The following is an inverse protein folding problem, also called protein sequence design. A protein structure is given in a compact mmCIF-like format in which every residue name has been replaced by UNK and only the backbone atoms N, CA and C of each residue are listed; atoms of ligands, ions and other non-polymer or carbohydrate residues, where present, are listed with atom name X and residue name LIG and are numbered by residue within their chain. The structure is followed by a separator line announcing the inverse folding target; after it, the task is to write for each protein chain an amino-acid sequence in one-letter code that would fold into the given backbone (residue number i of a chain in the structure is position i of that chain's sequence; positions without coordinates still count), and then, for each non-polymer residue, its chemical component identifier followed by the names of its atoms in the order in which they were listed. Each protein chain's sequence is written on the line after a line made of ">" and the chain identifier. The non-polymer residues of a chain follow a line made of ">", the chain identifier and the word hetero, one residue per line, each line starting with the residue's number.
data_IF_309100623506
#
_entry.id   IF_309100623506
#
_cell.length_a   1.000
_cell.length_b   1.000
_cell.length_c   1.000
_cell.angle_alpha   90.00
_cell.angle_beta   90.00
_cell.angle_gamma   90.00
#
_symmetry.space_group_name_H-M   'P 1'
#
loop_
_entity.id
_entity.type
_entity.pdbx_description
1 polymer ?
#
# COMPACT_ATOMS: atom_id res chain seq x y z
N UNK A 1 29.28 9.12 7.73
CA UNK A 1 29.03 8.36 7.10
C UNK A 1 29.43 9.47 5.58
N UNK A 2 29.82 10.63 5.70
CA UNK A 2 29.97 11.41 4.50
C UNK A 2 31.24 10.29 3.58
N UNK A 3 31.92 9.89 3.90
CA UNK A 3 32.99 9.10 3.42
C UNK A 3 32.35 7.73 3.11
N UNK A 4 31.38 7.24 3.59
CA UNK A 4 31.19 5.60 3.28
C UNK A 4 29.69 6.07 2.81
N UNK A 5 29.07 4.15 2.22
CA UNK A 5 27.71 4.25 1.86
C UNK A 5 27.03 4.13 3.35
N UNK A 6 25.69 5.03 3.37
CA UNK A 6 24.50 4.73 4.52
C UNK A 6 23.42 3.88 3.70
N UNK A 7 22.38 3.56 4.90
CA UNK A 7 21.36 2.45 4.97
C UNK A 7 20.44 3.63 5.96
N UNK A 8 19.13 4.34 5.14
CA UNK A 8 18.54 5.02 6.58
C UNK A 8 17.16 4.80 6.01
N UNK A 9 16.20 3.82 7.52
CA UNK A 9 14.94 3.33 7.31
C UNK A 9 14.58 4.37 8.48
N UNK A 10 13.93 5.08 7.88
CA UNK A 10 12.84 6.19 9.09
C UNK A 10 11.83 5.98 8.92
N UNK A 11 11.03 4.86 9.73
CA UNK A 11 9.86 5.01 9.90
C UNK A 11 9.06 5.41 10.93
N UNK A 12 8.22 7.05 10.44
CA UNK A 12 7.81 7.16 11.23
C UNK A 12 6.51 6.68 11.80
N UNK A 13 5.90 7.06 13.00
CA UNK A 13 4.81 6.51 13.72
C UNK A 13 3.54 7.23 13.25
N UNK A 14 3.78 8.46 12.77
CA UNK A 14 2.93 9.19 12.07
C UNK A 14 2.87 8.84 10.42
N UNK A 15 1.06 8.47 10.30
CA UNK A 15 0.10 9.44 11.07
C UNK A 15 -0.84 8.63 11.90
N UNK A 16 -0.27 7.03 12.50
CA UNK A 16 -1.49 6.33 13.26
C UNK A 16 -1.31 7.15 14.51
N UNK A 17 -2.97 6.65 14.64
CA UNK A 17 -3.73 7.42 15.71
C UNK A 17 -3.07 6.98 17.07
N UNK A 18 -3.16 7.22 18.55
CA UNK A 18 -3.53 8.84 18.15
C UNK A 18 -3.48 9.88 18.48
N UNK A 19 -3.78 10.80 17.62
CA UNK A 19 -3.44 12.48 17.07
C UNK A 19 -3.01 13.54 17.70
N UNK A 20 -1.39 13.39 17.90
CA UNK A 20 -1.23 15.01 18.51
C UNK A 20 -0.08 15.60 17.76
N UNK A 21 -0.79 16.80 17.19
CA UNK A 21 -0.28 17.12 16.25
C UNK A 21 -0.10 18.72 17.33
N UNK A 22 1.08 19.70 16.52
CA UNK A 22 1.29 21.11 16.91
C UNK A 22 -0.04 21.93 16.56
N UNK A 23 -0.36 22.20 18.45
CA UNK A 23 -1.51 23.11 17.92
C UNK A 23 -1.43 24.49 16.89
N UNK A 24 -0.65 25.30 16.45
CA UNK A 24 -0.63 26.06 15.69
C UNK A 24 -0.53 25.72 14.11
N UNK A 25 -0.52 24.23 14.20
CA UNK A 25 -1.10 23.64 12.69
C UNK A 25 -2.19 23.50 12.48
N UNK A 26 -3.14 23.08 13.95
CA UNK A 26 -4.45 22.34 13.55
C UNK A 26 -5.42 24.30 13.42
N UNK A 27 -4.79 25.17 14.10
CA UNK A 27 -5.23 26.57 13.76
C UNK A 27 -5.26 27.01 12.18
N UNK A 28 -3.65 26.71 12.16
CA UNK A 28 -3.80 27.05 10.25
C UNK A 28 -4.63 26.29 9.64
N UNK A 29 -4.62 24.98 9.51
CA UNK A 29 -5.75 24.40 9.12
C UNK A 29 -7.31 24.49 9.29
N UNK A 30 -7.78 24.84 10.26
CA UNK A 30 -8.98 25.23 11.06
C UNK A 30 -9.31 26.67 9.70
N UNK A 31 -8.58 27.64 10.36
CA UNK A 31 -8.55 28.87 9.16
C UNK A 31 -8.73 28.77 7.34
N UNK A 32 -7.91 27.83 6.95
CA UNK A 32 -8.08 27.31 6.04
C UNK A 32 -9.11 26.75 5.35
N UNK A 33 -9.72 25.56 6.48
CA UNK A 33 -11.24 25.27 5.85
C UNK A 33 -12.26 26.45 5.93
N UNK A 34 -11.79 27.26 7.01
CA UNK A 34 -13.21 28.09 7.14
C UNK A 34 -12.98 29.19 5.43
N UNK A 35 -11.75 29.68 5.40
CA UNK A 35 -11.65 30.09 3.68
C UNK A 35 -12.30 29.74 2.77
N UNK A 36 -11.61 28.49 2.94
CA UNK A 36 -12.66 27.34 1.56
C UNK A 36 -13.52 26.87 1.83
N UNK A 37 -14.61 27.14 2.45
CA UNK A 37 -15.86 26.55 3.13
C UNK A 37 -16.11 25.43 2.71
N UNK A 38 -14.77 24.30 3.37
CA UNK A 38 -14.59 23.13 3.48
C UNK A 38 -15.54 22.36 4.52
N UNK A 39 -16.82 22.13 4.01
CA UNK A 39 -17.64 21.38 5.01
C UNK A 39 -17.15 20.08 5.47
N UNK A 40 -17.00 19.26 6.32
CA UNK A 40 -16.38 18.08 7.28
C UNK A 40 -14.42 17.92 6.57
N UNK A 41 -13.79 18.69 6.71
CA UNK A 41 -12.28 19.10 6.99
C UNK A 41 -11.94 18.70 7.89
N UNK A 42 -10.68 18.01 8.16
CA UNK A 42 -9.94 17.30 9.37
C UNK A 42 -8.77 18.36 9.46
N UNK A 43 -8.82 19.13 9.90
CA UNK A 43 -7.70 19.87 10.76
C UNK A 43 -6.63 19.28 11.49
N UNK A 44 -7.16 18.00 12.32
CA UNK A 44 -5.89 17.79 13.04
C UNK A 44 -5.39 16.55 12.16
N UNK A 45 -5.99 16.18 10.90
CA UNK A 45 -5.40 15.01 10.65
C UNK A 45 -4.42 15.60 9.51
N UNK A 46 -4.97 16.67 8.86
CA UNK A 46 -4.12 17.88 7.82
C UNK A 46 -3.01 18.19 8.81
N UNK A 47 -2.70 18.92 9.85
CA UNK A 47 -1.67 19.10 11.08
C UNK A 47 -0.59 17.94 11.14
N UNK A 48 -0.97 16.59 11.37
CA UNK A 48 -0.49 15.73 11.26
C UNK A 48 0.60 15.40 9.91
N UNK A 49 -0.36 15.19 8.80
CA UNK A 49 0.30 15.37 7.13
C UNK A 49 1.14 16.48 6.77
N UNK A 50 1.23 17.58 7.44
CA UNK A 50 2.05 18.59 7.51
C UNK A 50 3.55 18.50 8.40
N UNK A 51 3.26 17.93 9.15
CA UNK A 51 4.49 17.74 10.02
C UNK A 51 4.96 16.56 9.75
N UNK A 52 4.86 15.46 8.93
CA UNK A 52 5.33 14.70 8.04
C UNK A 52 6.13 15.23 6.59
N UNK A 53 5.11 16.13 5.92
CA UNK A 53 5.80 17.00 5.16
C UNK A 53 7.00 17.70 5.45
N UNK A 54 6.71 18.84 6.39
CA UNK A 54 8.13 19.32 7.01
C UNK A 54 9.34 18.74 7.50
N UNK A 55 9.02 17.21 7.89
CA UNK A 55 10.14 16.45 8.37
C UNK A 55 10.96 15.86 7.02
N UNK A 56 10.29 15.60 6.20
CA UNK A 56 10.62 15.29 4.72
C UNK A 56 11.28 16.48 4.26
N UNK A 57 10.88 17.73 4.25
CA UNK A 57 11.43 18.92 3.98
C UNK A 57 13.27 18.97 4.25
N UNK A 58 12.99 18.63 5.99
CA UNK A 58 14.24 19.03 7.38
C UNK A 58 15.40 18.39 6.67
N UNK A 59 15.17 16.54 6.19
CA UNK A 59 15.72 15.68 5.78
C UNK A 59 16.69 15.74 4.57
N UNK A 60 15.74 16.39 3.67
CA UNK A 60 16.13 17.09 2.05
C UNK A 60 17.14 17.76 2.30
N UNK A 61 16.65 18.82 2.80
CA UNK A 61 17.48 19.86 3.58
C UNK A 61 19.00 19.77 3.72
N UNK A 62 18.89 18.91 4.43
CA UNK A 62 19.61 18.47 5.33
C UNK A 62 21.09 17.47 4.46
N UNK A 63 20.61 16.83 3.33
CA UNK A 63 21.05 15.92 2.12
C UNK A 63 21.95 17.16 1.26
N UNK A 64 21.10 17.91 1.46
CA UNK A 64 21.98 19.06 0.21
C UNK A 64 22.86 19.90 0.84
N UNK A 65 22.90 20.12 2.27
CA UNK A 65 23.57 21.01 2.77
C UNK A 65 25.29 19.87 3.47
N UNK A 66 24.88 18.76 3.54
CA UNK A 66 25.61 17.95 3.32
C UNK A 66 26.73 17.49 1.89
N UNK A 67 26.00 18.18 1.24
CA UNK A 67 26.43 18.01 -0.22
C UNK A 67 26.27 16.17 -0.70
N UNK A 68 25.14 15.47 -0.14
CA UNK A 68 25.25 14.19 -0.29
C UNK A 68 23.97 13.82 -1.05
N UNK A 69 22.73 14.78 -1.28
CA UNK A 69 21.72 14.46 -2.39
C UNK A 69 21.68 14.10 -3.79
N UNK A 70 22.89 14.14 -4.48
CA UNK A 70 23.65 13.96 -6.10
C UNK A 70 23.52 12.14 -5.59
N UNK A 71 24.35 11.79 -4.75
CA UNK A 71 24.28 10.29 -4.24
C UNK A 71 23.88 9.39 -3.26
N UNK A 72 22.36 10.27 -3.56
CA UNK A 72 21.55 9.66 -2.43
C UNK A 72 20.38 9.19 -2.70
N UNK A 73 19.75 8.02 -3.16
CA UNK A 73 18.08 7.32 -3.07
C UNK A 73 17.05 7.43 -2.30
N UNK A 74 16.56 8.58 -2.39
CA UNK A 74 15.25 8.94 -1.35
C UNK A 74 14.52 8.19 -1.78
N UNK A 75 13.57 6.89 -0.90
CA UNK A 75 11.84 6.30 -1.12
C UNK A 75 11.14 7.42 -0.12
N UNK A 76 9.86 7.82 -0.58
CA UNK A 76 8.79 8.48 0.26
C UNK A 76 7.62 7.08 -0.18
N UNK A 77 7.52 6.01 0.83
CA UNK A 77 6.31 5.81 0.54
C UNK A 77 5.75 5.34 1.96
N UNK A 78 4.02 4.87 2.07
CA UNK A 78 3.67 4.13 3.02
C UNK A 78 3.63 2.31 3.45
N UNK A 79 2.85 1.75 4.69
CA UNK A 79 2.61 0.42 4.91
C UNK A 79 1.47 0.27 4.43
N UNK A 80 0.13 0.74 4.04
CA UNK A 80 -0.98 0.82 3.94
C UNK A 80 -1.51 1.88 3.21
N UNK A 81 -2.57 1.32 2.65
CA UNK A 81 -3.69 2.60 2.77
C UNK A 81 -4.06 3.00 4.24
N UNK A 82 -5.12 4.54 4.10
CA UNK A 82 -5.57 5.08 5.12
C UNK A 82 -6.79 4.34 5.47
N UNK A 83 -7.42 5.31 6.06
CA UNK A 83 -8.84 5.38 6.79
C UNK A 83 -9.85 6.05 5.65
N UNK A 84 -11.08 5.03 5.39
CA UNK A 84 -12.29 5.60 4.32
C UNK A 84 -11.81 6.92 3.36
N UNK A 85 -11.93 7.82 4.53
CA UNK A 85 -12.01 9.14 4.09
C UNK A 85 -11.08 10.09 3.70
N UNK A 86 -9.75 9.20 4.12
CA UNK A 86 -8.67 9.77 3.61
C UNK A 86 -8.35 8.82 2.15
N UNK A 87 -8.79 7.96 1.79
CA UNK A 87 -8.47 7.23 0.35
C UNK A 87 -8.98 7.37 -0.52
N UNK A 88 -10.72 8.02 -0.34
CA UNK A 88 -11.81 8.22 -1.01
C UNK A 88 -10.93 8.95 -2.47
N UNK A 89 -11.14 8.92 -3.79
CA UNK A 89 -12.30 7.94 -3.99
C UNK A 89 -12.29 6.33 -3.99
N UNK A 90 -11.53 5.74 -3.55
CA UNK A 90 -10.61 4.46 -3.44
C UNK A 90 -11.69 3.94 -2.40
N UNK A 91 -12.53 2.60 -2.69
CA UNK A 91 -12.79 1.26 -1.96
C UNK A 91 -11.72 1.06 -1.00
N UNK A 92 -12.74 0.90 0.01
CA UNK A 92 -12.05 -0.04 1.23
C UNK A 92 -10.92 1.08 2.26
N UNK A 93 -9.91 0.37 2.68
CA UNK A 93 -9.20 1.45 3.79
C UNK A 93 -8.25 0.22 4.41
N UNK A 94 -7.33 0.86 5.33
CA UNK A 94 -6.28 -0.17 6.36
C UNK A 94 -6.85 -1.46 6.72
N UNK A 95 -6.87 -2.50 6.18
CA UNK A 95 -6.90 -4.19 6.36
C UNK A 95 -7.82 -4.82 5.39
N UNK A 96 -8.21 -3.99 4.12
CA UNK A 96 -8.70 -4.69 3.16
C UNK A 96 -8.16 -4.29 2.00
N UNK A 97 -8.38 -5.54 0.77
CA UNK A 97 -7.53 -5.45 -0.53
C UNK A 97 -8.05 -4.75 -1.30
N UNK A 98 -8.99 -4.11 -1.30
CA UNK A 98 -9.44 -3.27 -1.86
C UNK A 98 -8.33 -2.30 -1.95
N UNK A 99 -8.67 -1.52 -3.45
CA UNK A 99 -7.22 0.17 -3.79
C UNK A 99 -7.40 0.55 -2.41
N UNK A 100 -8.24 1.25 -1.15
CA UNK A 100 -7.98 2.21 -0.66
C UNK A 100 -7.58 1.16 0.31
N UNK A 101 -7.09 0.02 0.68
CA UNK A 101 -6.64 -0.71 1.91
C UNK A 101 -4.89 -0.58 1.41
N UNK A 102 -4.86 -1.15 -0.34
CA UNK A 102 -3.13 -1.56 -0.65
C UNK A 102 -2.86 -0.01 -1.70
N UNK A 103 -2.93 0.64 -1.78
CA UNK A 103 -2.72 1.84 -2.99
C UNK A 103 -1.86 2.43 -2.32
N UNK A 104 -0.84 3.10 -1.90
CA UNK A 104 0.36 4.49 -1.11
C UNK A 104 0.60 5.16 -1.79
N UNK A 105 1.18 6.30 -1.26
CA UNK A 105 1.66 7.01 -2.27
C UNK A 105 3.04 6.47 -1.95
N UNK A 106 3.78 6.64 -3.68
CA UNK A 106 5.33 6.48 -3.61
C UNK A 106 5.95 7.33 -4.66
N UNK A 107 6.86 8.03 -3.85
CA UNK A 107 7.88 8.85 -4.78
C UNK A 107 9.49 8.54 -4.62
N UNK A 108 10.02 8.49 -5.89
CA UNK A 108 11.36 7.95 -5.92
C UNK A 108 11.94 9.48 -6.25
N UNK A 109 13.13 9.89 -5.23
CA UNK A 109 14.15 10.75 -6.36
C UNK A 109 15.54 10.56 -6.09
N UNK A 110 16.12 10.67 -7.00
CA UNK A 110 17.77 9.96 -7.03
C UNK A 110 18.17 10.91 -8.66
N UNK A 111 19.47 10.78 -8.50
CA UNK A 111 19.89 11.96 -9.61
C UNK A 111 20.18 11.06 -11.04
N UNK A 112 20.11 9.31 -10.70
CA UNK A 112 19.84 8.56 -12.04
C UNK A 112 18.74 8.46 -12.20
N UNK A 113 17.51 9.46 -11.39
CA UNK A 113 16.60 8.70 -12.44
C UNK A 113 16.19 10.00 -13.67
N UNK A 114 16.11 9.25 -14.62
CA UNK A 114 15.57 10.10 -15.97
C UNK A 114 14.80 10.97 -16.31
N UNK A 115 14.51 12.19 -16.57
CA UNK A 115 13.42 12.93 -16.61
C UNK A 115 12.85 13.53 -15.66
N UNK A 116 13.20 14.06 -14.46
CA UNK A 116 12.69 14.15 -12.93
C UNK A 116 11.44 14.71 -13.18
N UNK A 117 10.41 14.45 -11.95
CA UNK A 117 9.01 15.49 -12.18
C UNK A 117 8.16 14.34 -13.18
N UNK A 118 8.06 13.39 -13.81
CA UNK A 118 7.64 12.52 -14.36
C UNK A 118 6.63 11.77 -13.52
N UNK A 119 5.38 10.90 -14.04
CA UNK A 119 4.86 10.00 -13.08
C UNK A 119 5.24 8.52 -14.17
N UNK A 120 4.93 7.43 -13.34
CA UNK A 120 5.14 6.12 -13.85
C UNK A 120 3.45 5.17 -13.06
N UNK A 121 2.92 4.88 -14.03
CA UNK A 121 1.80 4.19 -13.79
C UNK A 121 2.38 2.55 -13.62
N UNK A 122 2.95 1.56 -13.95
CA UNK A 122 3.61 0.56 -13.57
C UNK A 122 3.28 0.30 -12.05
N UNK A 123 2.06 -0.79 -11.99
CA UNK A 123 2.37 -1.28 -10.12
C UNK A 123 3.62 -1.83 -9.62
N UNK A 124 4.07 -0.83 -8.77
CA UNK A 124 5.00 -1.66 -7.88
C UNK A 124 4.30 -1.83 -6.78
N UNK A 125 5.25 -2.80 -5.87
CA UNK A 125 4.94 -3.29 -4.30
C UNK A 125 6.55 -3.07 -3.69
N UNK A 126 6.07 -3.07 -2.26
CA UNK A 126 6.96 -2.59 -1.36
C UNK A 126 8.03 -3.87 -1.34
N UNK A 127 7.69 -4.97 -1.50
CA UNK A 127 8.67 -5.87 -1.73
C UNK A 127 9.79 -5.44 -2.67
N UNK A 128 9.45 -5.29 -4.08
CA UNK A 128 10.61 -4.41 -5.40
C UNK A 128 11.87 -3.80 -4.63
N UNK A 129 11.54 -3.11 -3.83
CA UNK A 129 12.56 -2.10 -2.91
C UNK A 129 14.19 -3.29 -2.96
N UNK A 130 13.61 -4.06 -2.52
CA UNK A 130 14.56 -4.96 -2.00
C UNK A 130 15.75 -5.44 -3.23
N UNK A 131 15.06 -5.98 -4.09
CA UNK A 131 16.43 -6.25 -5.24
C UNK A 131 16.61 -5.09 -5.76
N UNK A 132 16.16 -3.79 -5.86
CA UNK A 132 16.71 -2.46 -6.59
C UNK A 132 17.50 -2.02 -5.49
N UNK A 133 17.42 -2.02 -4.41
CA UNK A 133 18.28 -1.47 -3.45
C UNK A 133 19.94 -2.65 -3.51
N UNK A 134 19.81 -3.68 -3.82
CA UNK A 134 20.85 -4.56 -3.72
C UNK A 134 21.32 -4.54 -5.29
N UNK A 135 20.91 -3.93 -6.44
CA UNK A 135 21.51 -3.76 -7.48
C UNK A 135 22.25 -3.06 -7.41
N UNK A 136 21.64 -1.29 -6.71
CA UNK A 136 22.00 -0.13 -6.70
C UNK A 136 23.70 -0.12 -5.95
N UNK A 137 23.78 -0.99 -4.76
CA UNK A 137 24.98 -1.14 -4.29
C UNK A 137 25.71 -2.10 -4.00
N UNK A 138 25.37 -2.90 -5.59
CA UNK A 138 26.04 -3.80 -5.69
C UNK A 138 26.31 -5.30 -4.74
N UNK A 139 25.06 -4.86 -3.87
CA UNK A 139 25.53 -6.52 -2.74
C UNK A 139 24.74 -7.56 -4.00
N UNK A 140 25.08 -8.64 -3.32
CA UNK A 140 24.29 -10.61 -3.99
C UNK A 140 22.97 -10.71 -3.10
N UNK A 141 22.02 -10.74 -3.75
CA UNK A 141 20.61 -11.13 -3.58
C UNK A 141 20.99 -13.00 -2.37
N UNK A 142 20.36 -12.90 -1.64
CA UNK A 142 20.28 -14.18 -0.85
C UNK A 142 20.04 -15.66 -2.15
N UNK A 143 21.38 -16.48 -1.96
CA UNK A 143 21.32 -17.61 -2.86
C UNK A 143 19.72 -18.74 -2.04
N UNK A 144 19.35 -18.73 -1.14
CA UNK A 144 18.69 -19.87 -0.50
C UNK A 144 17.56 -19.26 -0.01
N UNK A 145 17.00 -17.63 -0.36
CA UNK A 145 16.08 -17.36 -0.33
C UNK A 145 15.22 -16.65 -1.41
N UNK A 146 14.11 -17.26 -1.94
CA UNK A 146 13.61 -16.66 -3.00
C UNK A 146 13.42 -15.00 -2.62
N UNK A 147 13.68 -14.78 -3.71
CA UNK A 147 13.12 -13.19 -3.67
C UNK A 147 11.96 -12.58 -4.85
N UNK A 148 10.92 -12.55 -4.42
CA UNK A 148 9.82 -11.94 -5.16
C UNK A 148 9.05 -10.66 -5.75
N UNK A 149 10.17 -10.17 -5.34
CA UNK A 149 10.28 -8.33 -5.70
C UNK A 149 10.88 -8.66 -7.04
N UNK A 150 10.91 -7.92 -7.72
CA UNK A 150 11.67 -6.97 -9.08
C UNK A 150 12.29 -6.03 -8.72
N UNK A 151 13.52 -5.70 -9.59
CA UNK A 151 13.95 -4.72 -9.25
C UNK A 151 13.51 -3.46 -10.35
N UNK A 152 13.80 -2.18 -9.63
CA UNK A 152 12.70 -0.94 -10.39
C UNK A 152 13.27 -0.79 -10.97
N UNK A 153 14.95 -0.51 -11.28
CA UNK A 153 15.84 0.15 -12.20
C UNK A 153 15.79 0.18 -13.22
N UNK A 154 14.97 -1.13 -14.31
CA UNK A 154 14.31 -0.58 -15.73
C UNK A 154 13.60 0.75 -15.79
N UNK A 155 12.55 0.94 -15.01
CA UNK A 155 11.48 1.40 -15.08
C UNK A 155 12.11 3.15 -14.45
N UNK A 156 13.15 2.91 -13.90
CA UNK A 156 13.46 4.63 -12.99
C UNK A 156 14.05 4.91 -13.98
N UNK A 157 15.65 4.99 -14.23
CA UNK A 157 16.18 4.80 -15.69
C UNK A 157 16.07 5.09 -17.14
N UNK A 158 14.22 4.07 -17.41
CA UNK A 158 13.60 4.04 -19.01
C UNK A 158 14.74 3.27 -19.80
N UNK A 159 15.33 2.20 -18.75
CA UNK A 159 16.11 0.88 -19.76
C UNK A 159 15.30 0.16 -19.88
N UNK A 160 14.43 -0.43 -19.59
CA UNK A 160 13.00 -1.47 -20.04
C UNK A 160 11.55 -1.43 -19.30
N UNK A 161 10.68 -2.40 -19.19
CA UNK A 161 9.92 -2.70 -18.39
C UNK A 161 10.15 -3.86 -17.14
N UNK A 162 9.02 -4.09 -16.36
CA UNK A 162 9.52 -5.20 -15.03
C UNK A 162 9.11 -6.29 -15.55
N UNK A 163 8.64 -6.45 -16.60
CA UNK A 163 7.66 -7.47 -17.05
C UNK A 163 7.70 -9.00 -15.88
N UNK A 164 6.52 -8.14 -15.83
CA UNK A 164 5.68 -9.09 -14.65
C UNK A 164 4.19 -9.15 -14.96
N UNK A 165 3.80 -10.01 -14.64
CA UNK A 165 2.73 -10.57 -15.70
C UNK A 165 1.69 -10.19 -14.39
N UNK A 166 1.64 -10.23 -13.03
CA UNK A 166 0.26 -9.92 -11.82
C UNK A 166 1.42 -9.71 -11.02
N UNK A 167 0.55 -8.93 -9.87
CA UNK A 167 0.57 -8.66 -8.42
C UNK A 167 -0.14 -9.46 -7.71
N UNK A 168 0.12 -10.05 -6.62
CA UNK A 168 -0.92 -10.65 -5.70
C UNK A 168 -0.84 -10.22 -3.98
N UNK A 169 -1.81 -10.63 -3.82
CA UNK A 169 -2.39 -10.47 -2.38
C UNK A 169 -3.01 -11.23 -1.48
N UNK A 170 -2.28 -11.73 0.02
CA UNK A 170 -2.99 -13.08 0.04
C UNK A 170 -3.33 -12.69 2.32
N UNK A 171 -4.40 -12.07 2.30
CA UNK A 171 -4.78 -11.64 3.71
C UNK A 171 -5.48 -12.67 4.25
N UNK A 172 -5.34 -13.93 4.97
CA UNK A 172 -6.21 -14.97 5.46
C UNK A 172 -6.66 -14.78 6.85
N UNK A 173 -6.70 -13.19 7.64
CA UNK A 173 -6.98 -13.14 8.30
C UNK A 173 -8.06 -11.58 8.86
N UNK A 174 -8.35 -11.39 10.08
CA UNK A 174 -9.56 -10.25 10.17
C UNK A 174 -8.65 -9.41 10.98
N UNK A 175 -8.55 -7.89 10.36
CA UNK A 175 -8.26 -6.64 10.46
C UNK A 175 -9.21 -5.37 10.66
N UNK A 176 -9.87 -4.91 11.68
CA UNK A 176 -10.53 -3.48 11.59
C UNK A 176 -12.07 -4.25 10.69
N UNK A 177 -12.36 -3.39 9.78
CA UNK A 177 -13.54 -3.97 9.28
C UNK A 177 -13.23 -4.75 7.87
N UNK A 178 -12.29 -5.17 7.33
CA UNK A 178 -11.74 -6.38 6.57
C UNK A 178 -12.22 -7.67 6.83
N UNK A 179 -11.95 -8.40 5.91
CA UNK A 179 -12.32 -9.91 6.08
C UNK A 179 -11.33 -10.68 5.11
N UNK A 180 -11.23 -11.87 5.43
CA UNK A 180 -10.02 -12.53 4.72
C UNK A 180 -10.24 -13.06 3.60
N UNK A 181 -9.47 -12.57 2.52
CA UNK A 181 -9.51 -12.33 1.41
C UNK A 181 -7.83 -12.60 0.53
N UNK A 182 -7.81 -12.86 -0.83
CA UNK A 182 -7.11 -12.93 -1.44
C UNK A 182 -6.95 -12.13 -2.71
N UNK A 183 -6.60 -11.45 -3.16
CA UNK A 183 -6.37 -10.96 -4.51
C UNK A 183 -5.41 -10.83 -5.51
N UNK A 184 -5.18 -10.68 -6.61
CA UNK A 184 -4.67 -10.66 -8.39
C UNK A 184 -4.89 -9.29 -8.86
N UNK A 185 -3.42 -8.76 -9.25
CA UNK A 185 -4.46 -7.52 -10.34
C UNK A 185 -3.07 -8.00 -11.36
N UNK A 186 -3.50 -8.31 -12.70
CA UNK A 186 -2.82 -8.12 -14.46
C UNK A 186 -3.05 -7.23 -14.91
N UNK A 187 -2.62 -6.29 -15.36
CA UNK A 187 -2.85 -4.91 -16.29
C UNK A 187 -4.08 -4.30 -15.37
N UNK A 188 -5.05 -4.46 -16.30
CA UNK A 188 -6.20 -2.98 -15.43
C UNK A 188 -7.06 -3.78 -15.03
N UNK A 189 -7.01 -5.39 -14.66
CA UNK A 189 -8.10 -6.39 -13.92
C UNK A 189 -7.18 -6.33 -13.01
N UNK A 190 -8.64 -6.63 -11.95
CA UNK A 190 -8.16 -7.23 -10.43
C UNK A 190 -9.62 -7.72 -10.20
N UNK A 191 -8.86 -9.29 -9.45
CA UNK A 191 -9.93 -10.21 -8.85
C UNK A 191 -9.65 -10.26 -7.82
N UNK A 192 -10.64 -10.06 -6.48
CA UNK A 192 -10.62 -10.74 -5.30
C UNK A 192 -11.16 -12.03 -4.96
N UNK A 193 -11.05 -12.56 -4.28
CA UNK A 193 -11.51 -13.97 -3.76
C UNK A 193 -11.90 -13.80 -2.17
N UNK A 194 -12.94 -14.04 -1.61
CA UNK A 194 -13.12 -14.06 -0.22
C UNK A 194 -13.56 -15.43 0.35
N UNK A 195 -12.96 -15.34 1.13
CA UNK A 195 -12.86 -16.94 2.06
C UNK A 195 -14.16 -17.17 2.92
N UNK A 196 -15.15 -16.16 3.41
CA UNK A 196 -15.92 -15.96 4.06
C UNK A 196 -17.27 -16.93 3.58
N UNK A 197 -17.79 -16.46 2.28
CA UNK A 197 -18.34 -17.08 1.49
C UNK A 197 -17.95 -17.37 0.05
N UNK A 198 -16.78 -17.59 -0.47
CA UNK A 198 -16.16 -18.25 -1.42
C UNK A 198 -16.84 -17.33 -2.67
N UNK A 199 -17.19 -16.29 -2.80
CA UNK A 199 -17.19 -14.97 -3.52
C UNK A 199 -16.16 -14.70 -3.98
N UNK A 200 -16.16 -14.33 -5.51
CA UNK A 200 -15.45 -13.64 -6.43
C UNK A 200 -15.63 -12.38 -6.80
N UNK A 201 -14.89 -11.32 -6.76
CA UNK A 201 -15.38 -9.80 -7.29
C UNK A 201 -14.27 -9.84 -8.53
N UNK A 202 -14.92 -9.30 -9.51
CA UNK A 202 -13.73 -8.66 -10.67
C UNK A 202 -13.88 -7.02 -10.84
N UNK A 203 -13.07 -6.32 -10.98
CA UNK A 203 -13.06 -5.04 -11.28
C UNK A 203 -11.90 -4.41 -12.25
N UNK A 204 -12.30 -3.58 -13.42
CA UNK A 204 -11.39 -3.20 -14.23
C UNK A 204 -10.85 -1.75 -13.42
N UNK A 205 -9.52 -1.47 -12.57
CA UNK A 205 -9.49 -0.44 -12.89
C UNK A 205 -8.86 0.94 -13.31
N UNK A 206 -8.70 0.87 -14.89
CA UNK A 206 -8.77 2.28 -15.76
C UNK A 206 -9.96 2.70 -15.71
N UNK A 207 -11.06 1.94 -15.64
CA UNK A 207 -12.56 2.66 -15.56
C UNK A 207 -13.11 2.97 -14.32
N UNK A 208 -12.81 2.18 -13.63
CA UNK A 208 -13.24 1.91 -12.46
C UNK A 208 -12.33 2.14 -11.09
N UNK A 209 -11.89 2.73 -10.81
CA UNK A 209 -10.63 2.91 -9.44
C UNK A 209 -11.23 2.66 -8.17
N UNK A 210 -12.08 2.79 -8.25
CA UNK A 210 -13.67 2.97 -6.78
C UNK A 210 -13.60 1.56 -6.91
N UNK A 211 -13.24 0.35 -7.74
CA UNK A 211 -13.88 -0.87 -7.15
C UNK A 211 -15.94 -0.85 -7.47
N UNK A 212 -16.30 -0.15 -7.74
CA UNK A 212 -17.58 0.38 -7.75
C UNK A 212 -18.73 -0.63 -8.59
N UNK A 213 -17.97 -1.32 -9.57
CA UNK A 213 -18.96 -2.21 -10.19
C UNK A 213 -18.15 -3.64 -10.22
N UNK A 214 -18.76 -4.49 -9.76
CA UNK A 214 -18.42 -6.29 -9.67
C UNK A 214 -18.87 -6.48 -11.17
N UNK A 215 -18.04 -6.77 -11.98
CA UNK A 215 -17.93 -7.71 -13.07
C UNK A 215 -17.77 -8.83 -13.58
N UNK A 216 -17.66 -9.48 -12.67
CA UNK A 216 -17.60 -11.28 -12.40
C UNK A 216 -18.98 -12.05 -13.21
N UNK A 217 -19.94 -11.97 -13.25
CA UNK A 217 -21.09 -12.61 -13.84
C UNK A 217 -20.83 -12.36 -15.09
N UNK A 218 -20.75 -10.67 -15.27
CA UNK A 218 -20.65 -10.36 -16.79
C UNK A 218 -19.72 -10.43 -17.85
N UNK A 219 -18.19 -11.03 -16.88
CA UNK A 219 -16.97 -11.24 -17.79
C UNK A 219 -16.51 -12.65 -17.39
N UNK A 220 -17.38 -14.14 -17.18
CA UNK A 220 -17.06 -15.24 -16.89
C UNK A 220 -15.59 -15.45 -17.39
N UNK A 221 -15.43 -15.47 -18.77
CA UNK A 221 -14.05 -15.72 -18.89
C UNK A 221 -12.90 -14.87 -18.59
N UNK A 222 -12.97 -13.93 -18.16
CA UNK A 222 -11.89 -12.92 -17.58
C UNK A 222 -11.44 -13.44 -15.82
N UNK A 223 -12.89 -13.80 -15.20
CA UNK A 223 -13.34 -14.18 -13.67
C UNK A 223 -12.19 -15.45 -13.81
N UNK A 224 -12.71 -16.33 -14.58
CA UNK A 224 -11.76 -17.45 -14.68
C UNK A 224 -10.60 -17.30 -14.56
N UNK A 225 -10.28 -16.73 -16.33
CA UNK A 225 -8.57 -16.43 -16.13
C UNK A 225 -8.31 -16.18 -15.07
N UNK A 226 -8.40 -14.94 -14.42
CA UNK A 226 -7.85 -14.09 -13.10
C UNK A 226 -7.81 -15.55 -11.69
N UNK A 227 -8.95 -15.58 -11.56
CA UNK A 227 -9.37 -16.84 -10.87
C UNK A 227 -8.13 -18.06 -10.66
N UNK A 228 -7.77 -18.76 -11.75
CA UNK A 228 -6.92 -19.18 -12.17
C UNK A 228 -5.33 -18.67 -12.07
N UNK A 229 -4.23 -17.53 -11.92
CA UNK A 229 -3.75 -17.29 -11.87
C UNK A 229 -3.34 -16.78 -10.48
N UNK A 230 -4.77 -16.21 -9.46
CA UNK A 230 -4.70 -16.46 -8.49
C UNK A 230 -4.48 -17.77 -7.27
N UNK A 231 -5.15 -18.89 -7.80
CA UNK A 231 -5.27 -19.99 -7.37
C UNK A 231 -3.83 -20.86 -7.50
N UNK A 232 -3.16 -20.80 -8.43
CA UNK A 232 -1.85 -21.37 -8.92
C UNK A 232 -0.86 -20.61 -8.31
N UNK A 233 -0.50 -19.21 -8.10
CA UNK A 233 0.48 -18.43 -7.15
C UNK A 233 0.11 -19.16 -5.86
N UNK A 234 -1.03 -19.16 -5.38
CA UNK A 234 -1.41 -19.77 -4.28
C UNK A 234 -1.23 -21.36 -3.29
N UNK A 235 -1.36 -22.13 -4.77
CA UNK A 235 -0.76 -23.01 -4.62
C UNK A 235 0.90 -23.31 -5.02
N UNK A 236 1.39 -22.93 -5.71
CA UNK A 236 3.20 -22.37 -5.90
C UNK A 236 3.50 -22.39 -3.84
N UNK A 237 2.83 -20.99 -3.52
CA UNK A 237 3.00 -20.84 -2.16
C UNK A 237 2.99 -22.25 -0.84
N UNK A 238 2.27 -22.57 -1.13
CA UNK A 238 1.29 -23.45 -0.18
C UNK A 238 0.68 -22.61 0.88
N UNK A 239 -0.25 -21.17 0.27
CA UNK A 239 -0.61 -20.56 0.73
C UNK A 239 -1.72 -20.88 1.97
N UNK A 240 -1.96 -20.73 3.43
CA UNK A 240 -3.08 -20.96 4.21
C UNK A 240 -4.20 -20.21 3.07
N UNK A 241 -5.30 -20.92 3.19
CA UNK A 241 -6.70 -21.07 2.56
C UNK A 241 -7.93 -21.41 3.69
N UNK A 242 -8.48 -20.58 4.73
CA UNK A 242 -9.38 -20.70 5.72
C UNK A 242 -10.53 -21.31 4.82
N UNK A 243 -10.74 -22.41 5.05
CA UNK A 243 -11.67 -23.62 4.65
C UNK A 243 -12.73 -23.87 5.07
N UNK A 244 -12.23 -24.48 6.67
CA UNK A 244 -13.74 -25.24 7.92
C UNK A 244 -13.86 -23.37 9.09
N UNK A 245 -15.24 -23.70 9.32
CA UNK A 245 -15.50 -22.77 10.09
C UNK A 245 -14.37 -22.71 11.28
N UNK A 246 -14.06 -21.83 11.93
CA UNK A 246 -13.00 -21.23 13.37
C UNK A 246 -14.32 -21.83 14.70
N UNK A 247 -13.79 -22.68 14.85
CA UNK A 247 -14.97 -23.62 16.24
C UNK A 247 -14.69 -22.64 17.52
N UNK A 248 -13.98 -21.82 17.96
CA UNK A 248 -13.79 -20.20 18.98
C UNK A 248 -14.37 -19.44 18.34
N UNK A 249 -14.99 -18.87 17.26
CA UNK A 249 -15.53 -18.06 16.68
C UNK A 249 -17.23 -17.85 16.80
N UNK A 250 -17.39 -16.50 18.06
CA UNK A 250 -18.53 -16.51 18.98
C UNK A 250 -19.02 -14.92 17.91
N UNK A 251 -20.01 -15.33 17.41
CA UNK A 251 -20.79 -14.25 16.51
C UNK A 251 -21.56 -13.20 17.28
N UNK A 252 -21.81 -13.22 18.72
CA UNK A 252 -21.90 -12.49 20.34
C UNK A 252 -21.11 -11.55 20.35
N UNK A 253 -19.55 -12.00 20.04
CA UNK A 253 -18.91 -11.17 20.52
C UNK A 253 -18.16 -10.01 19.02
N UNK A 254 -18.50 -10.12 18.16
CA UNK A 254 -19.00 -9.49 17.04
C UNK A 254 -19.84 -8.11 17.25
N UNK A 255 -20.86 -8.30 17.96
CA UNK A 255 -21.81 -7.24 17.68
C UNK A 255 -21.59 -6.34 19.00
N UNK A 256 -20.48 -6.51 20.48
CA UNK A 256 -20.41 -5.55 21.33
C UNK A 256 -19.35 -4.55 20.82
N UNK A 257 -19.67 -4.03 20.30
CA UNK A 257 -18.42 -2.78 19.96
C UNK A 257 -18.25 -2.03 21.65
N UNK A 258 -17.11 -2.97 22.33
CA UNK A 258 -16.40 -1.87 23.30
C UNK A 258 -15.14 -1.64 23.57
N UNK A 259 -14.62 -0.30 23.77
CA UNK A 259 -13.91 0.63 23.81
C UNK A 259 -12.60 -0.86 24.13
N UNK A 260 -11.78 -2.02 23.73
CA UNK A 260 -10.27 -2.74 24.38
C UNK A 260 -9.89 -3.62 23.15
N UNK A 261 -8.74 -3.79 23.23
CA UNK A 261 -8.27 -4.34 22.08
C UNK A 261 -8.81 -6.57 22.71
N UNK A 262 -9.84 -6.18 22.30
CA UNK A 262 -10.38 -7.54 21.41
C UNK A 262 -10.23 -8.49 20.28
N UNK A 263 -9.00 -9.13 19.67
CA UNK A 263 -8.78 -10.05 18.37
C UNK A 263 -10.32 -10.06 18.19
N UNK A 264 -10.77 -9.68 16.98
CA UNK A 264 -11.77 -10.41 16.12
C UNK A 264 -11.43 -11.71 15.74
N UNK A 265 -12.10 -12.67 16.37
CA UNK A 265 -11.73 -14.15 16.12
C UNK A 265 -12.28 -14.47 14.70
N UNK A 266 -11.36 -14.98 13.75
CA UNK A 266 -11.74 -15.29 12.21
C UNK A 266 -12.93 -16.22 12.56
N UNK A 267 -14.23 -16.09 11.50
CA UNK A 267 -15.13 -17.11 11.30
C UNK A 267 -14.75 -18.57 10.55
N UNK A 268 -13.70 -18.59 9.98
CA UNK A 268 -12.83 -19.81 8.83
C UNK A 268 -11.10 -19.71 9.56
#
# INVERSE_FOLDING_TARGET
>A
HADEPFFLYLPTHAVHAPFEPKPELVEKYREKARQLRLDGADPVYAAMIEAVDQNVGRLLAHLERQQLADNTLVVFTSDNGGTPQYVAPLNGSKGALYEGGIRVPCAVWWQGIENPGRTCDVPVLSMDFFPTLAELSGAKLPAQQPVDGVSLIPILERSGDLNREAVYWHFPCYIGRGEPCSAVRADDWKLIQKFEDQSVELFNLHDDPGESRNLAQANPEKTHQMLSLLTDWQTSLNAPRPSEPNPAFDSNMVRRGGKGRRQKQTRR
#
